data_IF_991280083508
#
_entry.id   IF_991280083508
#
_cell.length_a   1.000
_cell.length_b   1.000
_cell.length_c   1.000
_cell.angle_alpha   90.00
_cell.angle_beta   90.00
_cell.angle_gamma   90.00
#
_symmetry.space_group_name_H-M   'P 1'
#
loop_
_entity.id
_entity.type
_entity.pdbx_description
1 polymer ?
#
# COMPACT_ATOMS: atom_id res chain seq x y z
N UNK A 1 1.60 4.11 -23.96
CA UNK A 1 0.25 2.87 -23.44
C UNK A 1 -0.78 3.60 -22.73
N UNK A 2 -2.33 3.12 -23.56
CA UNK A 2 -3.47 3.73 -22.63
C UNK A 2 -3.63 3.21 -21.92
N UNK A 3 -4.13 3.99 -20.88
CA UNK A 3 -4.70 2.86 -19.25
C UNK A 3 -6.33 2.79 -19.23
N UNK A 4 -6.24 1.60 -19.13
CA UNK A 4 -7.73 1.37 -19.24
C UNK A 4 -8.28 1.65 -17.78
N UNK A 5 -9.61 2.31 -17.84
CA UNK A 5 -10.93 2.59 -16.83
C UNK A 5 -11.97 1.65 -16.48
N UNK A 6 -12.03 1.37 -15.29
CA UNK A 6 -13.06 -0.19 -15.18
C UNK A 6 -13.67 0.02 -13.93
N UNK A 7 -14.94 0.48 -14.10
CA UNK A 7 -15.79 0.39 -12.57
C UNK A 7 -15.80 -0.79 -11.97
N UNK A 8 -15.55 -1.16 -10.84
CA UNK A 8 -15.45 -1.80 -9.96
C UNK A 8 -16.62 -2.03 -8.50
N UNK A 9 -17.30 -2.70 -7.84
CA UNK A 9 -18.05 -2.97 -7.09
C UNK A 9 -16.80 -3.16 -5.74
N UNK A 10 -16.45 -2.16 -4.56
CA UNK A 10 -15.94 -2.00 -3.49
C UNK A 10 -16.47 -2.80 -2.71
N UNK A 11 -17.61 -3.37 -2.45
CA UNK A 11 -18.06 -4.17 -1.06
C UNK A 11 -18.06 -5.43 -1.72
N UNK A 12 -18.90 -5.62 -3.15
CA UNK A 12 -18.81 -7.10 -3.72
C UNK A 12 -18.03 -6.61 -5.13
N UNK A 13 -16.59 -6.91 -4.79
CA UNK A 13 -15.68 -6.85 -6.65
C UNK A 13 -15.90 -8.16 -6.99
N UNK A 14 -16.28 -7.48 -8.61
CA UNK A 14 -16.62 -8.89 -9.71
C UNK A 14 -15.15 -9.53 -9.55
N UNK A 15 -15.70 -10.53 -9.13
CA UNK A 15 -14.12 -11.54 -9.23
C UNK A 15 -12.99 -11.63 -11.10
N UNK A 16 -13.72 -11.40 -12.35
CA UNK A 16 -13.47 -11.03 -13.44
C UNK A 16 -12.60 -10.19 -13.43
N UNK A 17 -12.62 -8.88 -12.77
CA UNK A 17 -12.03 -7.52 -12.93
C UNK A 17 -11.10 -7.72 -11.87
N UNK A 18 -11.23 -8.42 -11.00
CA UNK A 18 -9.77 -9.15 -9.92
C UNK A 18 -9.12 -9.72 -10.55
N UNK A 19 -9.39 -10.84 -11.23
CA UNK A 19 -8.45 -11.64 -12.37
C UNK A 19 -7.94 -10.60 -13.47
N UNK A 20 -8.05 -9.96 -13.78
CA UNK A 20 -7.74 -8.47 -15.21
C UNK A 20 -6.47 -8.31 -14.45
N UNK A 21 -7.01 -7.46 -12.99
CA UNK A 21 -5.91 -7.00 -12.13
C UNK A 21 -4.66 -7.79 -12.02
N UNK A 22 -4.95 -8.92 -11.26
CA UNK A 22 -4.20 -10.01 -10.71
C UNK A 22 -3.25 -10.36 -12.23
N UNK A 23 -3.69 -10.63 -13.24
CA UNK A 23 -3.18 -11.03 -14.27
C UNK A 23 -1.86 -9.58 -15.29
N UNK A 24 -2.59 -8.48 -14.54
CA UNK A 24 -1.83 -7.54 -15.27
C UNK A 24 -0.43 -7.25 -13.70
N UNK A 25 -0.90 -7.44 -12.65
CA UNK A 25 0.23 -7.64 -11.66
C UNK A 25 1.16 -8.60 -12.13
N UNK A 26 0.77 -9.83 -12.23
CA UNK A 26 1.77 -10.79 -12.78
C UNK A 26 2.46 -10.74 -13.73
N UNK A 27 1.90 -9.91 -14.64
CA UNK A 27 2.75 -9.63 -15.96
C UNK A 27 3.45 -8.01 -15.89
N UNK A 28 3.48 -7.77 -14.35
CA UNK A 28 4.76 -6.49 -13.76
C UNK A 28 4.21 -5.54 -14.34
N UNK A 29 2.94 -5.28 -14.19
CA UNK A 29 2.35 -3.89 -14.52
C UNK A 29 2.01 -3.31 -13.01
N UNK A 30 1.49 -2.12 -13.73
CA UNK A 30 0.99 -1.14 -12.32
C UNK A 30 -0.92 -0.74 -12.57
N UNK A 31 -1.23 -1.38 -11.76
CA UNK A 31 -2.70 -1.28 -10.98
C UNK A 31 -3.16 -0.09 -10.28
N UNK A 32 -4.33 1.03 -10.59
CA UNK A 32 -4.55 1.72 -9.25
C UNK A 32 -5.80 1.20 -8.94
N UNK A 33 -6.41 1.17 -7.74
CA UNK A 33 -7.18 0.52 -6.80
C UNK A 33 -7.68 1.29 -5.67
N UNK A 34 -9.00 1.43 -5.49
CA UNK A 34 -9.28 1.89 -4.21
C UNK A 34 -9.17 1.11 -3.12
N UNK A 35 -8.96 2.19 -1.98
CA UNK A 35 -8.64 1.53 -1.08
C UNK A 35 -9.87 2.18 0.66
N UNK A 36 -9.56 1.71 1.35
CA UNK A 36 -10.57 2.50 2.78
C UNK A 36 -10.12 3.63 3.19
N UNK A 37 -8.55 4.30 2.66
CA UNK A 37 -7.53 5.60 2.83
C UNK A 37 -8.35 6.29 1.23
N UNK A 38 -7.41 5.98 0.12
CA UNK A 38 -7.11 6.56 -0.89
C UNK A 38 -6.89 5.76 -1.97
N UNK A 39 -6.81 6.14 -3.38
CA UNK A 39 -5.86 5.21 -4.53
C UNK A 39 -5.22 5.40 -4.62
N UNK A 40 -4.47 3.87 -4.33
CA UNK A 40 -3.43 3.49 -4.21
C UNK A 40 -3.02 2.89 -5.49
N UNK A 41 -1.76 2.80 -5.63
CA UNK A 41 -1.09 1.95 -7.15
C UNK A 41 -0.22 0.81 -6.64
N UNK A 42 -0.93 -0.39 -6.90
CA UNK A 42 -0.47 -1.70 -6.29
C UNK A 42 0.44 -2.14 -7.86
N UNK A 43 1.36 -2.76 -7.42
CA UNK A 43 2.60 -3.77 -8.07
C UNK A 43 3.02 -4.69 -7.56
N UNK A 44 3.88 -5.59 -7.91
CA UNK A 44 4.41 -6.92 -7.29
C UNK A 44 5.66 -6.18 -7.01
N UNK A 45 6.21 -6.30 -5.63
CA UNK A 45 7.20 -5.92 -5.28
C UNK A 45 8.55 -6.69 -5.53
N UNK A 46 8.17 -7.90 -5.66
CA UNK A 46 9.79 -9.03 -6.06
C UNK A 46 9.74 -8.85 -7.43
N UNK A 47 8.92 -8.09 -8.35
CA UNK A 47 9.53 -7.93 -9.88
C UNK A 47 10.04 -6.80 -10.23
N UNK A 48 11.06 -6.26 -10.07
CA UNK A 48 11.68 -5.00 -10.45
C UNK A 48 11.60 -4.26 -11.73
N UNK A 49 10.86 -4.88 -12.31
CA UNK A 49 10.08 -4.07 -13.64
C UNK A 49 9.09 -3.32 -13.41
N UNK A 50 8.19 -4.00 -12.48
CA UNK A 50 7.33 -3.83 -11.89
C UNK A 50 7.20 -2.46 -10.88
N UNK A 51 8.19 -2.48 -9.84
CA UNK A 51 8.96 -1.85 -8.92
C UNK A 51 9.71 -0.26 -10.01
N UNK A 52 9.93 -0.22 -10.84
CA UNK A 52 10.13 0.56 -11.79
C UNK A 52 9.40 1.58 -12.11
N UNK A 53 8.58 0.77 -12.91
CA UNK A 53 7.17 1.30 -13.28
C UNK A 53 6.60 1.83 -12.79
N UNK A 54 6.28 1.28 -11.39
CA UNK A 54 6.19 2.92 -9.93
C UNK A 54 6.51 4.01 -10.05
N UNK A 55 7.56 3.83 -9.40
CA UNK A 55 8.74 4.68 -9.88
C UNK A 55 8.41 5.74 -11.01
N UNK A 56 8.49 5.45 -12.19
CA UNK A 56 8.28 6.23 -13.33
C UNK A 56 7.08 6.57 -13.37
N UNK A 57 5.81 6.12 -12.84
CA UNK A 57 4.59 6.47 -13.25
C UNK A 57 4.43 7.41 -12.00
N UNK A 58 4.62 7.38 -11.23
CA UNK A 58 4.93 8.85 -10.10
C UNK A 58 5.92 9.81 -10.16
N UNK A 59 6.55 9.71 -11.38
CA UNK A 59 7.54 10.51 -11.37
C UNK A 59 8.95 10.74 -9.89
N UNK A 60 8.61 9.49 -9.17
CA UNK A 60 9.44 9.78 -7.86
C UNK A 60 11.08 9.27 -7.88
N UNK A 61 11.99 9.68 -7.22
CA UNK A 61 12.75 9.29 -6.89
C UNK A 61 13.18 7.84 -6.32
N UNK A 62 14.40 7.01 -6.94
CA UNK A 62 14.35 5.68 -6.90
C UNK A 62 14.46 5.17 -5.24
N UNK A 63 14.92 6.25 -4.54
CA UNK A 63 15.83 5.89 -3.48
C UNK A 63 14.52 6.32 -2.01
N UNK A 64 13.35 6.38 -2.68
CA UNK A 64 12.41 6.26 -1.72
C UNK A 64 11.97 5.17 -1.15
N UNK A 65 11.47 5.07 -0.33
CA UNK A 65 10.53 3.31 -0.04
C UNK A 65 9.27 3.52 -0.29
N UNK A 66 9.00 2.40 -0.82
CA UNK A 66 7.51 1.83 -1.09
C UNK A 66 6.59 1.15 -0.22
N UNK A 67 5.62 1.67 0.63
CA UNK A 67 4.84 0.78 1.21
C UNK A 67 4.46 -0.49 1.17
N UNK A 68 3.93 -1.32 1.58
CA UNK A 68 3.32 -2.64 1.19
C UNK A 68 2.10 -2.60 1.86
N UNK A 69 1.30 -3.33 1.29
CA UNK A 69 -0.22 -3.96 1.54
C UNK A 69 0.35 -5.39 1.52
N UNK A 70 -0.44 -6.14 2.95
CA UNK A 70 -0.58 -7.54 3.18
C UNK A 70 -1.89 -7.78 3.71
N UNK A 71 -1.86 -8.92 3.49
CA UNK A 71 -3.26 -10.04 3.89
C UNK A 71 -3.45 -10.01 5.52
N UNK A 72 -2.76 -10.08 6.24
CA UNK A 72 -2.22 -10.76 7.72
C UNK A 72 -1.24 -10.67 8.32
N UNK A 73 -0.72 -10.99 9.63
CA UNK A 73 -0.04 -10.65 10.69
C UNK A 73 1.41 -11.85 9.75
N UNK A 74 0.97 -13.10 8.67
CA UNK A 74 1.72 -14.22 8.68
C UNK A 74 2.15 -13.99 7.68
N UNK A 75 2.08 -12.54 6.76
CA UNK A 75 2.69 -12.27 5.87
C UNK A 75 3.23 -11.46 5.93
N UNK A 76 3.34 -10.13 7.40
CA UNK A 76 4.08 -9.40 7.90
C UNK A 76 5.79 -9.89 8.16
N UNK A 77 5.31 -11.34 9.00
CA UNK A 77 6.53 -12.37 9.42
C UNK A 77 7.57 -12.48 8.91
N UNK A 78 6.54 -13.02 7.63
CA UNK A 78 7.85 -13.14 6.05
C UNK A 78 8.62 -12.07 5.79
N UNK A 79 8.04 -10.59 5.48
CA UNK A 79 8.53 -9.91 4.96
C UNK A 79 9.30 -8.93 6.51
N UNK A 80 9.44 -9.02 7.37
CA UNK A 80 10.39 -8.35 8.20
C UNK A 80 11.53 -9.06 8.70
N UNK A 81 12.41 -8.68 9.29
CA UNK A 81 13.33 -9.64 9.71
C UNK A 81 13.12 -9.63 10.87
N UNK A 82 12.35 -8.93 11.80
CA UNK A 82 12.03 -8.97 13.28
C UNK A 82 10.83 -8.26 13.36
N UNK A 83 9.89 -8.70 14.86
CA UNK A 83 8.88 -7.92 14.72
C UNK A 83 8.56 -8.26 16.65
N UNK A 84 8.77 -6.83 16.66
CA UNK A 84 8.54 -6.43 18.28
C UNK A 84 7.28 -6.63 18.76
N UNK A 85 6.99 -6.55 20.08
CA UNK A 85 5.75 -6.47 20.69
C UNK A 85 4.56 -5.43 20.37
N UNK A 86 5.38 -4.02 20.31
CA UNK A 86 4.78 -3.02 19.64
C UNK A 86 3.86 -3.30 18.56
N UNK A 87 4.70 -3.92 17.29
CA UNK A 87 3.98 -4.64 16.04
C UNK A 87 2.54 -5.32 16.37
N UNK A 88 2.29 -6.10 16.74
CA UNK A 88 1.59 -7.23 17.49
C UNK A 88 0.06 -5.99 18.22
N UNK A 89 0.98 -5.23 19.00
CA UNK A 89 -0.26 -4.47 20.12
C UNK A 89 -1.15 -3.89 18.59
N UNK A 90 -0.23 -2.79 18.21
CA UNK A 90 -0.37 -2.12 16.80
C UNK A 90 -1.18 -2.45 15.80
N UNK A 91 -0.86 -3.97 15.55
CA UNK A 91 -1.64 -4.72 14.47
C UNK A 91 -2.96 -5.12 14.87
N UNK A 92 -2.88 -5.84 16.35
CA UNK A 92 -4.33 -6.31 16.91
C UNK A 92 -5.39 -4.54 17.01
N UNK A 93 -4.97 -3.93 17.14
CA UNK A 93 -5.88 -2.33 17.62
C UNK A 93 -6.56 -2.00 16.36
N UNK A 94 -5.36 -1.53 15.49
CA UNK A 94 -6.27 -0.57 14.04
C UNK A 94 -5.60 -1.19 12.43
N UNK A 95 -5.72 -2.71 12.52
CA UNK A 95 -5.62 -3.40 11.50
C UNK A 95 -6.76 -4.71 11.27
N UNK A 96 -7.22 -4.86 10.47
CA UNK A 96 -7.46 -4.02 9.31
C UNK A 96 -8.37 -2.62 9.71
N UNK A 97 -7.08 -1.92 8.61
CA UNK A 97 -7.24 -0.07 8.63
C UNK A 97 -6.38 0.35 8.33
N UNK A 98 -6.37 2.03 8.51
CA UNK A 98 -5.73 3.28 8.40
C UNK A 98 -3.89 3.61 8.88
N UNK A 99 -3.41 2.18 9.60
CA UNK A 99 -2.54 2.27 10.12
C UNK A 99 -0.98 1.84 9.25
N UNK A 100 -0.22 2.34 9.04
CA UNK A 100 0.99 1.86 8.48
C UNK A 100 2.26 1.59 9.64
N UNK A 101 2.73 0.29 9.77
CA UNK A 101 3.79 0.50 10.46
C UNK A 101 4.98 0.23 10.22
N UNK A 102 6.03 0.94 10.33
CA UNK A 102 7.34 0.59 9.47
C UNK A 102 8.20 -0.38 11.05
N UNK A 103 8.61 -1.48 10.29
CA UNK A 103 9.26 -2.23 10.74
C UNK A 103 10.82 -2.91 9.87
N UNK A 104 11.61 -3.28 10.70
CA UNK A 104 12.62 -4.11 10.20
C UNK A 104 12.88 -4.98 9.08
N UNK A 105 13.21 -4.66 7.79
CA UNK A 105 13.20 -5.09 6.29
C UNK A 105 13.86 -6.55 6.60
N UNK A 106 13.28 -7.77 5.98
CA UNK A 106 13.96 -9.15 5.73
C UNK A 106 14.51 -8.58 4.56
N UNK A 107 15.59 -9.45 4.53
CA UNK A 107 16.95 -9.68 3.22
C UNK A 107 15.74 -10.39 2.05
N UNK A 108 15.26 -10.39 2.38
CA UNK A 108 14.18 -11.39 0.83
C UNK A 108 13.10 -9.94 0.26
N UNK A 109 12.98 -8.55 0.60
CA UNK A 109 12.69 -7.14 0.34
C UNK A 109 13.64 -6.69 -0.43
N UNK A 110 13.62 -6.67 -1.98
CA UNK A 110 14.66 -5.68 -2.58
C UNK A 110 14.53 -4.58 -2.09
N UNK A 111 16.09 -4.45 -2.22
CA UNK A 111 16.81 -2.61 -1.87
C UNK A 111 15.78 -1.66 -2.36
N UNK A 112 15.50 -1.78 -3.58
CA UNK A 112 14.75 -1.36 -4.15
C UNK A 112 13.34 -0.18 -3.72
N UNK A 113 13.05 -1.34 -3.14
CA UNK A 113 11.48 -1.14 -2.38
C UNK A 113 11.81 -0.74 -1.07
N UNK A 114 12.83 -0.95 0.01
CA UNK A 114 13.35 -0.78 1.13
C UNK A 114 13.89 1.27 0.69
N UNK A 115 13.80 1.57 -0.50
CA UNK A 115 15.01 2.88 -0.71
C UNK A 115 16.32 2.51 -0.13
N UNK A 116 16.63 1.19 0.46
CA UNK A 116 17.88 0.64 1.01
C UNK A 116 18.38 1.58 2.12
N UNK A 117 16.96 1.79 2.75
CA UNK A 117 16.99 2.01 4.03
C UNK A 117 16.50 0.82 5.27
N UNK A 118 16.69 -0.95 4.90
CA UNK A 118 16.31 -1.71 6.15
C UNK A 118 15.27 -1.65 6.63
N UNK A 119 14.43 -0.88 6.20
CA UNK A 119 13.20 -0.51 7.00
C UNK A 119 12.07 -0.98 5.73
N UNK A 120 10.59 -1.08 6.32
CA UNK A 120 9.72 -1.73 5.10
C UNK A 120 8.10 -1.32 5.83
N UNK A 121 7.51 -0.61 5.13
CA UNK A 121 5.88 0.01 5.83
C UNK A 121 4.93 -0.83 5.24
N UNK A 122 4.45 -1.64 6.32
CA UNK A 122 3.06 -2.64 6.04
C UNK A 122 1.88 -2.08 6.79
N UNK A 123 1.14 -2.75 5.78
CA UNK A 123 -0.01 -2.02 6.14
C UNK A 123 -0.80 -2.93 5.40
N UNK A 124 -2.02 -3.79 6.55
CA UNK A 124 -3.48 -4.36 6.03
C UNK A 124 -4.44 -3.60 6.16
N UNK A 125 -5.12 -3.16 5.17
CA UNK A 125 -6.31 -2.66 4.88
C UNK A 125 -7.42 -3.14 4.79
N UNK A 126 -8.91 -2.35 5.07
CA UNK A 126 -10.02 -3.28 5.20
C UNK A 126 -10.71 -2.96 4.16
N UNK A 127 -9.68 -2.38 2.57
CA UNK A 127 -10.28 -2.49 1.48
C UNK A 127 -10.79 -4.04 0.73
N UNK A 128 -11.71 -4.88 0.32
CA UNK A 128 -12.53 -5.81 -0.16
C UNK A 128 -11.48 -6.16 -1.52
N UNK A 129 -11.34 -5.03 -2.11
CA UNK A 129 -10.51 -4.92 -3.53
C UNK A 129 -9.34 -5.12 -3.23
N UNK A 130 -8.37 -4.05 -1.85
CA UNK A 130 -7.21 -5.03 -1.89
C UNK A 130 -7.61 -6.03 -1.29
N UNK A 131 -7.80 -6.74 -0.66
CA UNK A 131 -7.51 -8.15 0.55
C UNK A 131 -8.12 -9.18 -0.56
N UNK A 132 -8.96 -9.31 -1.47
CA UNK A 132 -9.20 -9.80 -2.13
C UNK A 132 -8.48 -10.29 -3.72
N UNK A 133 -6.94 -8.85 -4.10
CA UNK A 133 -6.66 -9.19 -5.12
C UNK A 133 -5.27 -9.89 -4.33
N UNK A 134 -5.02 -9.50 -3.18
CA UNK A 134 -3.48 -10.14 -2.60
C UNK A 134 -4.09 -11.84 -2.23
N UNK A 135 -5.19 -11.98 -1.58
CA UNK A 135 -5.81 -13.22 -1.91
C UNK A 135 -5.59 -14.23 -2.55
N UNK A 136 -6.25 -13.42 -4.28
CA UNK A 136 -6.21 -13.86 -5.77
C UNK A 136 -4.63 -14.54 -5.81
N UNK A 137 -3.46 -13.31 -5.71
CA UNK A 137 -2.30 -13.73 -6.31
C UNK A 137 -1.28 -14.07 -5.14
N UNK A 138 -1.76 -14.22 -4.06
CA UNK A 138 -0.92 -15.27 -2.54
C UNK A 138 0.26 -14.55 -2.69
N UNK A 139 0.18 -13.46 -2.65
CA UNK A 139 1.39 -12.01 -1.98
C UNK A 139 1.29 -11.08 -1.96
N UNK A 140 2.32 -10.39 -1.22
CA UNK A 140 2.05 -8.67 -0.68
C UNK A 140 2.30 -7.92 -2.00
N UNK A 141 1.46 -6.59 -1.80
CA UNK A 141 1.57 -5.24 -2.92
C UNK A 141 2.22 -4.20 -2.36
N UNK A 142 3.21 -3.86 -3.67
CA UNK A 142 3.33 -1.72 -3.36
C UNK A 142 2.04 -1.41 -2.87
N UNK A 143 2.02 -0.41 -2.12
CA UNK A 143 0.49 0.14 -2.09
C UNK A 143 1.50 1.81 -1.91
N UNK A 144 1.32 2.76 -2.93
CA UNK A 144 1.60 4.18 -2.62
C UNK A 144 0.24 4.75 -3.40
N UNK A 145 0.21 6.00 -3.10
CA UNK A 145 -0.70 6.97 -3.06
C UNK A 145 -0.94 6.92 -5.17
N UNK A 146 -2.05 6.71 -5.40
CA UNK A 146 -2.16 7.39 -6.69
C UNK A 146 -2.57 8.87 -7.03
N UNK A 147 -0.84 9.54 -7.36
CA UNK A 147 -0.64 10.88 -8.16
C UNK A 147 0.66 10.72 -8.27
N UNK A 148 0.87 11.71 -9.70
CA UNK A 148 2.31 12.04 -9.59
C UNK A 148 2.95 12.69 -8.01
N UNK A 149 4.33 12.45 -7.73
CA UNK A 149 4.53 12.49 -6.42
C UNK A 149 5.14 14.54 -6.34
N UNK A 150 4.12 15.12 -5.30
CA UNK A 150 3.86 16.16 -5.37
C UNK A 150 2.82 16.86 -5.43
N UNK A 151 2.05 15.85 -6.72
CA UNK A 151 0.47 16.47 -6.44
C UNK A 151 -0.46 15.68 -5.52
N UNK A 152 -1.83 16.63 -5.64
CA UNK A 152 -2.86 16.17 -4.55
C UNK A 152 -3.13 14.91 -5.07
N UNK A 153 -3.55 13.84 -3.81
CA UNK A 153 -3.82 12.87 -3.90
C UNK A 153 -4.99 12.58 -4.42
N UNK A 154 -5.67 11.25 -5.55
CA UNK A 154 -6.58 11.18 -6.55
C UNK A 154 -7.92 10.55 -4.97
N UNK A 155 -9.37 10.78 -5.00
CA UNK A 155 -10.01 10.61 -4.31
C UNK A 155 -10.93 9.57 -4.99
N UNK A 156 -11.01 9.62 -6.66
CA UNK A 156 -12.23 8.46 -7.63
C UNK A 156 -10.94 8.10 -8.60
N UNK A 157 -11.54 7.07 -9.04
CA UNK A 157 -10.87 6.48 -10.46
C UNK A 157 -10.80 7.60 -11.61
N UNK A 158 -11.84 8.33 -11.72
CA UNK A 158 -11.95 9.21 -12.38
C UNK A 158 -10.70 10.41 -12.56
N UNK A 159 -10.27 10.65 -11.35
CA UNK A 159 -8.79 11.30 -10.72
C UNK A 159 -8.03 10.96 -10.82
N UNK A 160 -7.94 9.95 -11.29
CA UNK A 160 -6.61 8.89 -10.98
C UNK A 160 -6.12 8.63 -12.82
N UNK A 161 -7.18 8.24 -13.30
CA UNK A 161 -7.32 8.31 -14.71
C UNK A 161 -6.97 9.75 -15.31
N UNK A 162 -7.58 10.89 -15.08
CA UNK A 162 -6.96 12.32 -15.57
C UNK A 162 -5.75 12.03 -15.23
N UNK A 163 -4.90 12.04 -14.01
CA UNK A 163 -3.95 12.15 -13.87
C UNK A 163 -2.11 11.55 -14.45
N UNK A 164 -3.18 10.12 -14.50
CA UNK A 164 -2.12 9.04 -14.69
C UNK A 164 -2.03 7.98 -16.05
N UNK A 165 -3.18 8.76 -16.65
CA UNK A 165 -3.22 7.93 -18.24
C UNK A 165 -2.00 7.69 -18.68
N UNK A 166 -1.45 6.91 -19.45
CA UNK A 166 -0.29 6.11 -20.27
C UNK A 166 0.62 6.42 -18.98
N UNK A 167 0.58 6.49 -17.76
CA UNK A 167 1.44 6.28 -16.76
C UNK A 167 1.28 4.45 -15.87
N UNK A 168 -0.42 4.23 -15.94
CA UNK A 168 -0.59 3.12 -15.25
C UNK A 168 -1.17 2.54 -16.14
N UNK A 169 -1.50 0.65 -16.24
CA UNK A 169 -1.64 0.00 -16.71
C UNK A 169 -3.12 -0.44 -16.99
N UNK A 170 -4.13 -0.13 -15.46
CA UNK A 170 -5.35 0.13 -15.46
C UNK A 170 -5.94 0.35 -14.11
N UNK A 171 -6.84 1.15 -14.77
CA UNK A 171 -7.67 1.74 -13.05
C UNK A 171 -9.04 1.10 -12.68
N UNK A 172 -9.25 0.40 -11.33
CA UNK A 172 -10.57 -0.31 -10.98
C UNK A 172 -10.92 1.27 -10.46
N UNK A 173 -12.48 1.79 -11.18
CA UNK A 173 -13.02 2.90 -10.36
C UNK A 173 -14.04 2.48 -9.52
N UNK A 174 -13.58 1.89 -8.57
CA UNK A 174 -14.63 2.12 -7.17
C UNK A 174 -15.52 3.52 -6.73
N UNK A 175 -15.72 4.62 -7.26
CA UNK A 175 -16.18 5.69 -6.77
C UNK A 175 -15.01 6.52 -6.23
N UNK A 176 -15.65 7.40 -5.10
CA UNK A 176 -14.98 8.06 -4.04
C UNK A 176 -14.54 7.30 -3.12
N UNK A 177 -13.21 7.74 -3.24
CA UNK A 177 -12.83 7.63 -1.39
C UNK A 177 -13.13 8.56 -0.34
N UNK A 178 -13.65 8.37 0.43
CA UNK A 178 -14.00 9.72 1.49
C UNK A 178 -12.84 9.42 2.69
N UNK A 179 -11.75 8.10 2.97
CA UNK A 179 -11.06 7.98 3.86
C UNK A 179 -10.26 8.87 4.10
N UNK A 180 -9.65 9.47 4.94
CA UNK A 180 -7.69 10.25 4.91
C UNK A 180 -7.19 9.35 4.43
N UNK A 181 -5.50 10.02 4.69
CA UNK A 181 -4.63 9.16 4.37
C UNK A 181 -4.54 8.06 5.89
N UNK A 182 -3.92 6.99 5.84
CA UNK A 182 -3.31 6.05 6.36
C UNK A 182 -2.55 6.73 7.37
N UNK A 183 -2.32 6.75 8.43
CA UNK A 183 -1.22 7.40 9.40
C UNK A 183 -0.33 6.06 9.34
N UNK A 184 0.83 6.57 9.57
CA UNK A 184 2.61 5.76 9.52
C UNK A 184 2.89 6.38 10.54
N UNK A 185 3.56 5.09 11.70
CA UNK A 185 4.20 4.77 12.59
C UNK A 185 5.54 4.12 12.59
N UNK A 186 6.86 4.63 12.67
CA UNK A 186 7.62 3.97 12.81
C UNK A 186 8.05 3.44 13.96
N UNK A 187 8.69 1.96 14.79
CA UNK A 187 8.38 1.82 15.59
C UNK A 187 9.65 0.83 15.43
N UNK A 188 10.85 1.24 14.64
CA UNK A 188 12.27 0.24 14.31
C UNK A 188 13.07 0.80 15.62
N UNK A 189 13.20 2.02 16.00
CA UNK A 189 13.92 2.49 17.01
C UNK A 189 13.18 2.62 18.67
N UNK A 190 14.08 2.63 20.13
CA UNK A 190 13.84 2.21 20.87
C UNK A 190 12.39 3.09 21.00
N UNK A 191 12.47 4.40 20.79
CA UNK A 191 11.00 5.46 20.66
C UNK A 191 10.38 5.39 20.17
N UNK A 192 8.93 4.94 19.51
CA UNK A 192 8.01 5.16 18.38
C UNK A 192 7.70 6.59 17.88
N UNK A 193 7.19 6.75 16.75
CA UNK A 193 7.07 8.07 16.39
C UNK A 193 6.17 8.44 14.85
N UNK A 194 5.12 9.10 14.87
CA UNK A 194 4.66 9.09 13.78
C UNK A 194 5.54 10.00 12.49
N UNK A 195 5.81 9.04 11.73
CA UNK A 195 6.21 9.56 10.05
C UNK A 195 5.00 10.69 9.87
N UNK A 196 4.09 10.30 8.99
CA UNK A 196 3.11 10.97 8.66
C UNK A 196 2.02 10.82 9.11
N UNK A 197 1.33 11.71 9.74
CA UNK A 197 -0.42 11.94 10.16
C UNK A 197 -1.46 11.60 9.03
N UNK A 198 -2.29 10.53 9.86
CA UNK A 198 -3.93 11.05 9.08
C UNK A 198 -4.56 10.46 9.84
N UNK A 199 -5.77 9.02 9.26
CA UNK A 199 -6.86 8.80 10.28
C UNK A 199 -6.70 8.49 11.22
N UNK A 200 -5.55 8.01 12.06
CA UNK A 200 -5.21 7.61 12.96
C UNK A 200 -4.55 8.66 13.87
N UNK A 201 -5.27 9.37 15.22
CA UNK A 201 -4.06 10.28 15.71
C UNK A 201 -3.26 10.20 16.90
N UNK A 202 -2.50 10.38 17.08
CA UNK A 202 -1.08 10.09 17.55
C UNK A 202 -1.87 9.54 18.72
N UNK A 203 -2.29 10.56 19.68
CA UNK A 203 -2.93 10.27 21.07
C UNK A 203 -3.51 9.08 21.11
N UNK A 204 -4.43 8.47 19.87
CA UNK A 204 -4.39 7.07 20.29
C UNK A 204 -3.57 5.71 19.55
N UNK A 205 -2.55 6.07 19.55
CA UNK A 205 -1.16 5.35 19.13
C UNK A 205 -1.04 5.09 20.60
N UNK A 206 -0.47 6.39 21.18
CA UNK A 206 0.25 6.34 22.43
C UNK A 206 -0.70 5.70 22.96
N UNK A 207 -1.94 5.82 23.87
CA UNK A 207 -2.56 4.69 24.65
C UNK A 207 -2.47 3.68 24.31
N UNK A 208 -2.29 2.81 23.58
CA UNK A 208 -1.47 1.81 23.39
C UNK A 208 -0.21 1.09 23.76
N UNK A 209 0.68 2.14 23.01
CA UNK A 209 2.29 1.82 23.62
C UNK A 209 2.65 3.16 24.28
N UNK A 210 2.27 3.07 25.34
CA UNK A 210 3.16 3.65 27.10
C UNK A 210 4.30 3.40 26.48
N UNK A 211 5.46 4.61 27.14
CA UNK A 211 6.27 4.48 27.25
C UNK A 211 6.90 3.61 28.48
N UNK A 212 7.71 2.51 28.09
CA UNK A 212 8.26 1.41 29.07
C UNK A 212 9.40 2.26 30.13
#
# INVERSE_FOLDING_TARGET
MATDLVEINVEEPQPDLLERAAVAVRRGKVVAIPTDALYTLVADPFNLRAVTGVFQAKGRESHRSLPILIRDTLMAEELASELNNRFFILARHFWPGPLTIIVPASARVPLKVTGNTGRLALRHSCSNVANKLIALLNQPLISTSANISGSPTCRSGIDVFGMMDGRVDLVLDGGMCTGQGATTVDITEPMWRVIKAGAIEESEISDYLQPS
#
